data_IF_446234124510
#
_entry.id   IF_446234124510
#
_cell.length_a   1.000
_cell.length_b   1.000
_cell.length_c   1.000
_cell.angle_alpha   90.00
_cell.angle_beta   90.00
_cell.angle_gamma   90.00
#
_symmetry.space_group_name_H-M   'P 1'
#
loop_
_entity.id
_entity.type
_entity.pdbx_description
1 polymer ?
#
# COMPACT_ATOMS: atom_id res chain seq x y z
N UNK A 1 15.18 -10.35 -1.05
CA UNK A 1 13.81 -11.05 -0.33
C UNK A 1 13.59 -9.36 0.34
N UNK A 2 12.46 -8.49 0.03
CA UNK A 2 12.30 -6.95 0.49
C UNK A 2 12.36 -7.00 2.28
N UNK A 3 13.40 -6.47 2.88
CA UNK A 3 12.86 -5.92 4.27
C UNK A 3 11.84 -4.66 4.35
N UNK A 4 11.04 -5.21 5.43
CA UNK A 4 9.98 -3.87 5.43
C UNK A 4 9.49 -4.12 6.89
N UNK A 5 9.14 -2.68 7.14
CA UNK A 5 8.55 -2.64 8.44
C UNK A 5 6.40 -2.27 8.98
N UNK A 6 6.31 -2.59 10.03
CA UNK A 6 4.86 -2.58 9.44
C UNK A 6 4.79 -1.58 11.27
N UNK A 7 3.75 -0.88 11.19
CA UNK A 7 3.28 0.88 11.99
C UNK A 7 2.04 0.22 12.34
N UNK A 8 1.62 -0.14 13.33
CA UNK A 8 0.13 -0.06 13.92
C UNK A 8 -0.36 1.34 14.19
N UNK A 9 -1.31 1.65 14.16
CA UNK A 9 -2.10 3.05 14.64
C UNK A 9 -1.39 4.27 13.63
N UNK A 10 -1.08 4.37 12.98
CA UNK A 10 -0.38 5.34 11.96
C UNK A 10 -1.48 6.51 11.70
N UNK A 11 -0.92 7.74 12.36
CA UNK A 11 -1.58 8.64 11.38
C UNK A 11 -1.95 9.11 10.01
N UNK A 12 -0.82 8.61 9.46
CA UNK A 12 -0.70 8.48 7.77
C UNK A 12 -1.58 7.56 7.53
N UNK A 13 -2.12 6.44 8.11
CA UNK A 13 -2.98 5.10 7.50
C UNK A 13 -4.59 5.65 7.83
N UNK A 14 -4.71 6.54 8.84
CA UNK A 14 -5.55 6.88 9.09
C UNK A 14 -6.30 8.17 8.51
N UNK A 15 -5.54 8.97 8.20
CA UNK A 15 -6.20 9.96 6.45
C UNK A 15 -6.09 9.32 5.67
N UNK A 16 -5.55 8.40 5.33
CA UNK A 16 -5.79 7.45 3.93
C UNK A 16 -7.27 7.10 4.05
N UNK A 17 -7.30 6.77 5.53
CA UNK A 17 -9.05 6.28 5.69
C UNK A 17 -10.08 6.82 5.74
N UNK A 18 -9.74 8.18 6.12
CA UNK A 18 -10.51 9.37 5.95
C UNK A 18 -10.93 9.31 4.42
N UNK A 19 -9.94 9.85 3.98
CA UNK A 19 -9.90 9.75 2.33
C UNK A 19 -10.16 8.81 1.57
N UNK A 20 -10.37 7.43 1.66
CA UNK A 20 -10.73 6.39 0.82
C UNK A 20 -12.12 6.10 1.70
N UNK A 21 -12.75 6.48 2.69
CA UNK A 21 -14.10 6.61 3.63
C UNK A 21 -14.06 4.70 3.71
N UNK A 22 -13.13 4.46 4.43
CA UNK A 22 -12.97 3.05 4.65
C UNK A 22 -12.54 2.58 6.29
N UNK A 23 -12.91 1.99 7.02
CA UNK A 23 -12.64 1.29 8.60
C UNK A 23 -11.34 1.33 8.20
N UNK A 24 -10.50 0.39 7.74
CA UNK A 24 -9.36 -0.52 7.48
C UNK A 24 -8.47 -0.09 6.59
N UNK A 25 -7.38 0.61 6.84
CA UNK A 25 -6.26 1.06 6.09
C UNK A 25 -5.30 0.35 5.63
N UNK A 26 -4.38 -0.12 5.09
CA UNK A 26 -2.50 -0.46 4.91
C UNK A 26 -2.34 0.64 4.04
N UNK A 27 -1.38 0.95 4.03
CA UNK A 27 -0.17 2.09 3.01
C UNK A 27 0.77 2.18 3.33
N UNK A 28 1.29 1.51 1.98
CA UNK A 28 2.79 1.60 2.27
C UNK A 28 3.66 3.16 1.62
N UNK A 29 4.35 3.25 2.73
CA UNK A 29 5.93 4.39 2.13
C UNK A 29 6.72 3.94 2.19
N UNK A 30 7.56 3.68 0.96
CA UNK A 30 8.87 3.32 1.22
C UNK A 30 8.85 1.68 1.21
N UNK A 31 9.17 1.45 2.73
CA UNK A 31 9.81 -0.17 3.10
C UNK A 31 8.36 -0.14 4.14
N UNK A 32 8.00 1.07 5.08
CA UNK A 32 7.06 0.50 5.97
C UNK A 32 5.89 0.45 5.68
N UNK A 33 4.57 -0.37 6.02
CA UNK A 33 3.44 -0.77 5.98
C UNK A 33 2.74 -0.03 7.25
N UNK A 34 2.03 0.88 6.60
CA UNK A 34 1.50 1.52 7.43
C UNK A 34 -0.38 1.12 7.84
N UNK A 35 -0.55 0.80 9.02
CA UNK A 35 -1.34 0.19 9.37
C UNK A 35 -2.91 1.06 9.82
N UNK A 36 -3.85 0.87 9.94
CA UNK A 36 -4.80 1.80 10.54
C UNK A 36 -6.05 0.54 10.89
N UNK A 37 -6.40 0.92 12.05
CA UNK A 37 -7.94 0.54 12.73
C UNK A 37 -7.93 -1.35 12.15
N UNK A 38 -6.09 -2.21 12.24
CA UNK A 38 -6.36 -3.42 11.88
C UNK A 38 -4.37 -3.69 12.96
N UNK A 39 -4.45 -4.72 13.35
CA UNK A 39 -3.51 -5.17 14.03
C UNK A 39 -2.48 -5.93 13.51
N UNK A 40 -1.22 -5.98 13.67
CA UNK A 40 -0.35 -6.30 12.48
C UNK A 40 -0.36 -7.38 12.50
N UNK A 41 -0.88 -8.29 14.07
CA UNK A 41 -1.14 -9.82 13.89
C UNK A 41 -2.42 -10.00 12.89
N UNK A 42 -3.28 -9.28 12.87
CA UNK A 42 -4.46 -9.62 11.94
C UNK A 42 -4.19 -9.44 10.41
N UNK A 43 -3.29 -8.32 10.25
CA UNK A 43 -2.90 -8.57 9.01
C UNK A 43 -2.26 -9.17 8.63
N UNK A 44 -1.27 -9.51 9.39
CA UNK A 44 -0.46 -10.98 8.62
C UNK A 44 -1.22 -12.21 8.20
N UNK A 45 -2.31 -12.16 8.68
CA UNK A 45 -3.32 -13.23 8.35
C UNK A 45 -3.95 -13.36 7.24
N UNK A 46 -3.93 -11.86 6.79
CA UNK A 46 -4.70 -11.83 5.82
C UNK A 46 -3.53 -11.86 4.19
N UNK A 47 -3.57 -13.27 3.80
CA UNK A 47 -2.28 -13.73 2.94
C UNK A 47 -2.60 -11.95 1.51
N UNK A 48 -3.60 -12.28 1.52
CA UNK A 48 -4.09 -11.56 -0.38
C UNK A 48 -3.63 -10.00 0.11
N UNK A 49 -3.92 -9.24 1.79
CA UNK A 49 -3.85 -8.07 1.98
C UNK A 49 -2.03 -7.87 1.71
N UNK A 50 -1.25 -8.85 2.19
CA UNK A 50 -0.18 -9.07 2.85
C UNK A 50 0.85 -8.73 1.15
N UNK A 51 0.10 -9.73 0.51
CA UNK A 51 0.51 -9.83 -1.30
C UNK A 51 0.50 -8.72 -1.81
N UNK A 52 -0.60 -7.89 -1.49
CA UNK A 52 -1.00 -6.72 -2.42
C UNK A 52 -0.20 -5.24 -1.90
N UNK A 53 0.06 -5.41 -0.29
CA UNK A 53 1.33 -4.64 0.43
C UNK A 53 2.84 -4.76 -0.18
N UNK A 54 2.84 -5.96 0.04
CA UNK A 54 4.48 -6.09 -0.46
C UNK A 54 4.77 -6.00 -1.68
N UNK A 55 3.26 -5.78 -2.98
CA UNK A 55 3.66 -5.37 -4.27
C UNK A 55 3.83 -3.85 -3.96
N UNK A 56 3.45 -3.28 -3.56
CA UNK A 56 3.80 -1.62 -3.16
C UNK A 56 5.33 -1.53 -2.36
N UNK A 57 5.69 -2.35 -1.36
CA UNK A 57 7.03 -2.37 -1.20
C UNK A 57 8.42 -2.50 -2.49
N UNK A 58 7.75 -3.38 -3.21
CA UNK A 58 8.58 -3.81 -4.36
C UNK A 58 8.70 -2.69 -5.45
N UNK A 59 7.24 -2.38 -5.24
CA UNK A 59 7.62 -0.99 -6.62
C UNK A 59 8.03 0.23 -6.16
N UNK A 60 8.21 0.56 -4.37
CA UNK A 60 9.47 1.30 -4.01
C UNK A 60 10.51 0.97 -4.38
N UNK A 61 10.81 -0.32 -4.01
CA UNK A 61 12.43 -0.83 -4.46
C UNK A 61 12.83 -0.57 -5.53
N UNK A 62 12.08 -1.13 -7.01
CA UNK A 62 12.52 -0.95 -8.11
C UNK A 62 12.34 0.65 -8.79
N UNK A 63 11.53 1.47 -8.24
CA UNK A 63 11.18 2.55 -8.90
C UNK A 63 12.46 3.85 -7.97
N UNK A 64 12.81 3.62 -6.86
CA UNK A 64 13.07 4.33 -6.09
C UNK A 64 12.02 5.75 -5.41
N UNK A 65 12.22 5.79 -4.03
CA UNK A 65 11.48 6.69 -3.35
C UNK A 65 10.68 7.80 -4.09
N UNK A 66 11.37 8.51 -4.35
CA UNK A 66 10.93 9.74 -4.81
C UNK A 66 10.06 9.72 -6.18
N UNK A 67 10.62 9.17 -7.21
CA UNK A 67 10.63 8.76 -8.36
C UNK A 67 8.89 7.99 -8.50
N UNK A 68 9.02 7.00 -7.49
CA UNK A 68 7.88 6.02 -7.31
C UNK A 68 6.49 6.84 -6.93
N UNK A 69 6.47 7.90 -5.79
CA UNK A 69 6.02 8.27 -5.40
C UNK A 69 4.99 9.54 -6.59
N UNK A 70 6.06 10.05 -7.39
CA UNK A 70 5.73 10.91 -8.27
C UNK A 70 5.01 10.57 -9.53
N UNK A 71 5.27 8.90 -10.11
CA UNK A 71 4.87 8.15 -10.68
C UNK A 71 3.70 7.64 -10.53
N UNK A 72 3.35 7.12 -9.03
CA UNK A 72 1.91 7.06 -8.25
C UNK A 72 0.85 7.76 -8.48
N UNK A 73 1.40 8.90 -7.93
CA UNK A 73 0.47 10.20 -8.02
C UNK A 73 -0.05 10.83 -9.80
N UNK A 74 0.70 10.67 -10.60
CA UNK A 74 0.30 10.54 -11.66
C UNK A 74 -0.41 9.85 -12.04
N UNK A 75 -0.22 8.57 -12.10
CA UNK A 75 -1.17 7.25 -12.20
C UNK A 75 -2.76 7.98 -12.28
N UNK A 76 -2.91 8.17 -10.63
CA UNK A 76 -3.71 8.27 -10.24
C UNK A 76 -4.58 9.46 -10.29
N UNK A 77 -3.53 10.37 -10.98
CA UNK A 77 -4.88 11.95 -11.43
C UNK A 77 -5.09 11.64 -12.86
N UNK A 78 -4.37 10.47 -13.72
CA UNK A 78 -4.96 10.45 -15.41
C UNK A 78 -6.08 9.47 -15.37
N UNK A 79 -5.86 8.41 -14.04
CA UNK A 79 -6.51 7.40 -14.33
C UNK A 79 -7.49 7.26 -13.27
N UNK A 80 -7.75 7.55 -12.25
CA UNK A 80 -8.10 7.39 -10.78
C UNK A 80 -7.17 6.12 -10.29
N UNK A 81 -7.55 6.41 -8.49
CA UNK A 81 -6.93 5.22 -7.36
C UNK A 81 -6.86 3.84 -8.34
N UNK A 82 -8.40 3.32 -8.56
CA UNK A 82 -9.10 2.27 -8.44
C UNK A 82 -8.09 1.77 -9.93
N UNK A 83 -7.96 2.31 -11.19
CA UNK A 83 -7.61 2.09 -12.49
C UNK A 83 -5.78 2.51 -12.40
N UNK A 84 -5.25 3.27 -11.36
CA UNK A 84 -3.53 3.16 -10.90
C UNK A 84 -3.00 1.86 -11.26
N UNK A 85 -1.89 1.81 -12.12
CA UNK A 85 -1.55 0.64 -13.09
C UNK A 85 -0.96 0.17 -11.88
N UNK A 86 -0.24 0.65 -10.83
CA UNK A 86 0.70 0.12 -9.80
C UNK A 86 -0.68 -0.78 -8.16
N UNK A 87 -1.73 0.40 -8.68
CA UNK A 87 -3.10 -0.87 -7.79
C UNK A 87 -3.12 -1.76 -8.81
N UNK A 88 -3.60 -1.86 -9.77
CA UNK A 88 -3.86 -2.74 -10.34
C UNK A 88 -2.77 -4.27 -10.65
N UNK A 89 -1.85 -3.25 -10.77
CA UNK A 89 -0.60 -4.71 -10.56
C UNK A 89 -0.60 -5.21 -8.81
N UNK A 90 -1.07 -4.51 -8.15
CA UNK A 90 -1.39 -5.20 -6.63
C UNK A 90 -2.23 -5.77 -6.57
N UNK A 91 -3.46 -4.99 -6.92
CA UNK A 91 -4.63 -6.59 -6.84
C UNK A 91 -4.02 -7.93 -7.34
N UNK A 92 -3.59 -7.76 -8.95
CA UNK A 92 -3.15 -9.30 -9.28
C UNK A 92 -2.30 -9.68 -8.75
N UNK A 93 -1.26 -9.36 -7.58
CA UNK A 93 0.07 -9.91 -6.52
C UNK A 93 -1.23 -10.92 -5.71
N UNK A 94 -2.20 -10.14 -5.23
CA UNK A 94 -3.34 -11.10 -4.35
C UNK A 94 -3.58 -12.46 -4.93
N UNK A 95 -3.55 -12.15 -5.78
CA UNK A 95 -3.90 -13.89 -6.36
C UNK A 95 -2.60 -15.29 -6.46
N UNK A 96 -1.39 -14.25 -6.51
CA UNK A 96 -0.13 -14.94 -7.24
C UNK A 96 0.51 -16.15 -5.94
#
# INVERSE_FOLDING_TARGET
>A
MAHYFIKENSWIAKLAAIKLKTTRVAIVIGKTIHLHNTSKEDFLKDERWVKHELCHVKQFQQNGFIPFIAKYLWESIRNGYYNNKYEVEAREAESG
#
